data_IF_066644272188
#
_entry.id   IF_066644272188
#
_cell.length_a   1.000
_cell.length_b   1.000
_cell.length_c   1.000
_cell.angle_alpha   90.00
_cell.angle_beta   90.00
_cell.angle_gamma   90.00
#
_symmetry.space_group_name_H-M   'P 1'
#
loop_
_entity.id
_entity.type
_entity.pdbx_description
1 polymer ?
#
# COMPACT_ATOMS: atom_id res chain seq x y z
N UNK A 1 6.02 -48.69 -52.84
CA UNK A 1 7.08 -49.74 -53.22
C UNK A 1 8.82 -49.36 -52.79
N UNK A 2 9.41 -50.55 -51.98
CA UNK A 2 10.72 -50.39 -50.90
C UNK A 2 10.24 -49.89 -49.88
N UNK A 3 10.16 -50.99 -48.95
CA UNK A 3 10.97 -51.40 -47.42
C UNK A 3 12.17 -50.80 -47.21
N UNK A 4 12.44 -50.14 -45.65
CA UNK A 4 13.60 -51.01 -45.13
C UNK A 4 13.47 -50.35 -43.42
N UNK A 5 13.36 -51.65 -42.83
CA UNK A 5 13.67 -51.75 -41.66
C UNK A 5 14.80 -51.44 -41.28
N UNK A 6 15.14 -51.21 -39.83
CA UNK A 6 16.23 -51.38 -39.10
C UNK A 6 16.86 -50.60 -37.90
N UNK A 7 17.19 -50.97 -36.80
CA UNK A 7 17.09 -51.83 -35.91
C UNK A 7 18.29 -51.23 -34.25
N UNK A 8 17.60 -52.11 -33.30
CA UNK A 8 18.17 -51.63 -32.44
C UNK A 8 19.43 -51.96 -31.68
N UNK A 9 20.77 -51.59 -31.27
CA UNK A 9 21.98 -51.96 -30.51
C UNK A 9 21.60 -50.91 -28.95
N UNK A 10 21.13 -51.80 -28.19
CA UNK A 10 21.61 -51.60 -26.76
C UNK A 10 23.34 -51.74 -26.10
N UNK A 11 23.87 -50.52 -25.91
CA UNK A 11 24.93 -50.70 -25.42
C UNK A 11 25.31 -50.22 -23.67
N UNK A 12 25.39 -51.48 -23.01
CA UNK A 12 25.42 -51.34 -21.49
C UNK A 12 27.20 -51.17 -20.99
N UNK A 13 27.71 -50.30 -20.39
CA UNK A 13 28.75 -50.09 -19.58
C UNK A 13 28.57 -49.52 -18.28
N UNK A 14 28.75 -50.34 -17.63
CA UNK A 14 29.03 -50.24 -15.61
C UNK A 14 30.21 -49.36 -15.49
N UNK A 15 29.78 -49.31 -14.20
CA UNK A 15 30.59 -48.50 -13.03
C UNK A 15 31.69 -48.57 -13.13
N UNK A 16 32.79 -47.23 -12.84
CA UNK A 16 33.70 -46.94 -11.74
C UNK A 16 33.62 -45.59 -10.68
N UNK A 17 33.84 -46.34 -9.85
CA UNK A 17 33.69 -45.25 -8.36
C UNK A 17 35.16 -45.22 -8.69
N UNK A 18 34.72 -43.05 -8.24
CA UNK A 18 35.84 -42.74 -7.29
C UNK A 18 36.12 -41.01 -7.60
N UNK A 19 35.49 -40.12 -7.25
CA UNK A 19 35.75 -39.62 -5.99
C UNK A 19 36.96 -38.26 -5.84
N UNK A 20 36.12 -37.20 -4.88
CA UNK A 20 37.57 -35.94 -4.80
C UNK A 20 36.81 -34.96 -6.39
N UNK A 21 35.66 -34.54 -5.74
CA UNK A 21 35.58 -33.16 -5.71
C UNK A 21 34.42 -32.51 -5.30
N UNK A 22 34.43 -32.65 -4.26
CA UNK A 22 33.52 -32.06 -3.14
C UNK A 22 33.64 -31.01 -2.63
N UNK A 23 33.47 -29.82 -3.67
CA UNK A 23 34.00 -28.23 -3.66
C UNK A 23 32.89 -28.19 -2.45
N UNK A 24 33.67 -27.52 -1.09
CA UNK A 24 32.72 -27.10 -0.25
C UNK A 24 31.96 -25.83 -0.79
N UNK A 25 30.28 -26.00 -0.83
CA UNK A 25 29.70 -24.61 -1.03
C UNK A 25 30.29 -23.77 0.34
N UNK A 26 31.17 -22.73 -0.26
CA UNK A 26 31.07 -21.50 0.93
C UNK A 26 29.83 -21.20 1.01
N UNK A 27 29.35 -21.34 2.08
CA UNK A 27 28.21 -20.05 2.29
C UNK A 27 28.79 -19.43 2.69
N UNK A 28 28.55 -18.40 1.39
CA UNK A 28 29.49 -17.12 2.05
C UNK A 28 28.59 -16.67 2.69
N UNK A 29 28.62 -16.58 4.19
CA UNK A 29 28.28 -16.34 5.12
C UNK A 29 29.01 -14.52 4.89
N UNK A 30 28.74 -13.37 3.97
CA UNK A 30 27.97 -12.29 3.69
C UNK A 30 26.90 -12.38 4.41
N UNK A 31 26.26 -12.48 5.09
CA UNK A 31 24.99 -11.22 5.78
C UNK A 31 25.00 -10.49 4.45
N UNK A 32 23.93 -9.68 3.60
CA UNK A 32 24.47 -8.42 3.39
C UNK A 32 24.57 -7.73 4.44
N UNK A 33 25.95 -7.09 4.71
CA UNK A 33 25.75 -6.02 5.47
C UNK A 33 24.85 -4.94 5.77
N UNK A 34 23.68 -5.51 7.29
CA UNK A 34 22.51 -4.50 7.32
C UNK A 34 23.41 -3.22 7.49
N UNK A 35 23.41 -2.03 6.66
CA UNK A 35 24.37 -1.05 7.01
C UNK A 35 23.36 -0.61 8.47
N UNK A 36 24.07 -0.24 9.19
CA UNK A 36 24.29 0.67 10.54
C UNK A 36 24.33 1.66 10.31
N UNK A 37 22.82 2.30 9.57
CA UNK A 37 22.42 3.73 9.54
C UNK A 37 21.73 4.07 10.96
N UNK A 38 22.01 4.96 11.32
CA UNK A 38 20.84 5.36 12.64
C UNK A 38 19.23 5.47 11.78
N UNK A 39 18.36 4.14 12.79
CA UNK A 39 17.29 4.50 11.90
C UNK A 39 16.20 5.98 11.90
N UNK A 40 17.21 7.13 11.24
CA UNK A 40 16.30 8.22 11.57
C UNK A 40 15.05 8.18 10.59
N UNK A 41 13.69 7.88 11.38
CA UNK A 41 12.63 7.99 10.87
C UNK A 41 12.20 9.15 9.66
N UNK A 42 11.36 8.80 9.02
CA UNK A 42 11.47 9.57 7.61
C UNK A 42 10.65 10.92 8.33
N UNK A 43 10.80 11.84 7.84
CA UNK A 43 10.29 13.42 8.25
C UNK A 43 8.96 13.33 7.50
N UNK A 44 8.03 13.23 8.25
CA UNK A 44 6.59 13.62 7.78
C UNK A 44 6.10 15.15 7.70
N UNK A 45 6.18 15.53 6.70
CA UNK A 45 6.03 16.92 6.03
C UNK A 45 4.21 16.96 6.13
N UNK A 46 4.04 18.21 6.83
CA UNK A 46 2.52 18.60 7.06
C UNK A 46 2.41 19.83 6.06
N UNK A 47 1.34 19.61 5.54
CA UNK A 47 0.60 20.92 4.30
C UNK A 47 -0.89 20.96 5.23
N UNK A 48 -1.05 22.65 5.21
CA UNK A 48 -2.75 22.92 4.67
C UNK A 48 -3.48 22.70 3.84
N UNK A 49 -4.48 21.34 3.58
CA UNK A 49 -4.97 21.21 2.83
C UNK A 49 -6.51 21.96 2.89
N UNK A 50 -6.86 22.69 1.75
CA UNK A 50 -8.01 22.64 0.93
C UNK A 50 -9.55 21.89 1.45
N UNK A 51 -10.06 22.22 2.21
CA UNK A 51 -11.41 21.39 2.82
C UNK A 51 -12.91 22.06 1.98
N UNK A 52 -13.54 20.87 1.69
CA UNK A 52 -15.02 20.73 1.41
C UNK A 52 -15.49 20.90 2.83
N UNK A 53 -15.51 21.70 3.75
CA UNK A 53 -16.32 21.88 4.75
C UNK A 53 -17.78 22.32 4.75
N UNK A 54 -18.15 23.06 3.94
CA UNK A 54 -19.31 23.64 4.11
C UNK A 54 -20.45 22.31 3.24
N UNK A 55 -19.96 21.48 2.62
CA UNK A 55 -21.19 20.51 1.88
C UNK A 55 -20.29 18.69 2.08
N UNK A 56 -19.91 18.35 2.47
CA UNK A 56 -19.15 17.63 2.82
C UNK A 56 -19.83 16.99 4.51
N UNK A 57 -19.87 15.39 4.39
CA UNK A 57 -19.80 14.22 5.89
C UNK A 57 -18.85 14.06 5.76
N UNK A 58 -18.25 14.03 7.02
CA UNK A 58 -17.15 12.61 7.30
C UNK A 58 -17.31 12.23 8.35
N UNK A 59 -16.33 11.35 8.69
CA UNK A 59 -16.32 10.47 9.90
C UNK A 59 -15.34 10.68 10.74
N UNK A 60 -15.33 10.07 11.94
CA UNK A 60 -14.32 10.40 13.06
C UNK A 60 -14.28 8.94 13.51
N UNK A 61 -13.19 8.67 14.14
CA UNK A 61 -12.78 7.36 14.83
C UNK A 61 -12.01 7.48 15.79
N UNK A 62 -11.85 6.52 17.17
CA UNK A 62 -10.42 6.64 17.40
C UNK A 62 -9.00 6.27 17.07
N UNK A 63 -8.13 6.60 17.07
CA UNK A 63 -6.89 6.38 16.12
C UNK A 63 -6.26 4.91 16.86
N UNK A 64 -6.45 4.12 17.49
CA UNK A 64 -6.67 2.64 18.04
C UNK A 64 -7.40 1.74 16.72
N UNK A 65 -8.51 2.18 16.38
CA UNK A 65 -10.04 1.60 15.44
C UNK A 65 -8.25 1.14 14.15
N UNK A 66 -7.83 1.90 14.13
CA UNK A 66 -6.89 1.38 12.76
C UNK A 66 -5.83 0.11 13.07
N UNK A 67 -5.93 -0.52 11.98
CA UNK A 67 -4.97 -2.12 12.12
C UNK A 67 -4.11 -2.00 10.90
N UNK A 68 -4.20 -1.72 9.71
CA UNK A 68 -3.64 -2.14 8.62
C UNK A 68 -3.58 -0.61 7.66
N UNK A 69 -2.24 -1.00 7.00
CA UNK A 69 -2.27 0.39 6.05
C UNK A 69 -2.32 -0.29 4.93
N UNK A 70 -3.27 0.51 3.82
CA UNK A 70 -3.39 -0.02 2.26
C UNK A 70 -2.90 0.89 1.15
N UNK A 71 -1.11 0.42 0.82
CA UNK A 71 -0.43 0.83 -0.44
C UNK A 71 -1.64 1.34 -1.78
N UNK A 72 -1.80 2.66 -1.86
CA UNK A 72 -2.29 2.68 -3.25
C UNK A 72 -1.16 3.49 -3.94
N UNK A 73 -1.57 3.79 -5.41
CA UNK A 73 -0.57 4.63 -6.30
C UNK A 73 -2.15 5.68 -6.43
N UNK A 74 -1.58 6.73 -7.33
CA UNK A 74 -2.27 8.28 -7.36
C UNK A 74 -2.76 8.18 -8.62
N UNK A 75 -2.50 7.57 -9.70
CA UNK A 75 -2.91 7.15 -11.24
C UNK A 75 -2.66 8.46 -11.89
N UNK A 76 -1.67 9.63 -11.15
CA UNK A 76 -1.24 10.43 -11.48
C UNK A 76 0.36 10.55 -11.78
N UNK A 77 0.55 11.89 -12.70
CA UNK A 77 2.11 11.66 -13.06
C UNK A 77 3.09 11.92 -11.88
N UNK A 78 4.11 11.40 -11.47
CA UNK A 78 4.97 11.08 -10.00
C UNK A 78 5.30 12.64 -9.99
N UNK A 79 5.73 13.47 -10.71
CA UNK A 79 6.13 14.97 -10.32
C UNK A 79 4.51 15.60 -9.59
N UNK A 80 3.82 15.15 -9.62
CA UNK A 80 2.41 16.13 -9.13
C UNK A 80 2.27 16.12 -7.03
N UNK A 81 1.82 17.13 -6.96
CA UNK A 81 2.17 17.43 -5.35
C UNK A 81 0.73 16.82 -4.63
N UNK A 82 1.16 16.62 -3.04
CA UNK A 82 -0.24 16.49 -2.35
C UNK A 82 -1.61 17.00 -2.85
N UNK A 83 -1.18 18.51 -2.62
CA UNK A 83 -1.84 19.53 -2.65
C UNK A 83 -3.13 19.18 -4.16
N UNK A 84 -2.12 18.83 -5.52
CA UNK A 84 -3.05 18.42 -7.14
C UNK A 84 -3.79 16.91 -6.40
N UNK A 85 -3.29 15.77 -5.95
CA UNK A 85 -4.28 15.12 -5.33
C UNK A 85 -5.23 15.62 -4.42
N UNK A 86 -4.86 16.40 -3.36
CA UNK A 86 -6.60 16.63 -2.81
C UNK A 86 -7.10 17.82 -3.99
N UNK A 87 -6.71 18.48 -4.45
CA UNK A 87 -7.62 18.94 -5.71
C UNK A 87 -8.91 18.22 -6.05
N UNK A 88 -7.91 17.51 -7.24
CA UNK A 88 -8.78 15.78 -7.57
C UNK A 88 -10.03 15.53 -6.67
N UNK A 89 -9.54 15.10 -5.38
CA UNK A 89 -10.69 14.80 -4.73
C UNK A 89 -11.91 15.70 -4.40
N UNK A 90 -11.41 16.58 -4.40
CA UNK A 90 -12.28 17.70 -4.03
C UNK A 90 -13.21 17.91 -5.54
N UNK A 91 -12.71 17.83 -6.58
CA UNK A 91 -13.28 18.00 -7.18
C UNK A 91 -14.31 16.74 -8.25
N UNK A 92 -13.15 15.90 -7.57
CA UNK A 92 -14.65 14.24 -8.03
C UNK A 92 -15.48 14.53 -7.25
N UNK A 93 -15.97 14.88 -6.01
CA UNK A 93 -16.94 14.51 -5.53
C UNK A 93 -18.14 15.26 -5.78
N UNK A 94 -19.59 15.10 -5.82
CA UNK A 94 -20.57 15.32 -6.84
C UNK A 94 -21.66 16.08 -5.21
N UNK A 95 -22.44 16.62 -5.86
CA UNK A 95 -22.91 17.52 -4.80
C UNK A 95 -23.61 16.64 -3.46
N UNK A 96 -24.10 15.09 -4.26
CA UNK A 96 -24.97 14.43 -3.26
C UNK A 96 -23.99 13.67 -2.67
N UNK A 97 -23.06 13.13 -2.83
CA UNK A 97 -21.57 12.78 -2.13
C UNK A 97 -20.31 13.57 -2.27
N UNK A 98 -20.18 14.93 -1.81
CA UNK A 98 -18.84 15.88 -1.73
C UNK A 98 -17.76 15.04 -1.20
N UNK A 99 -16.40 15.03 -1.51
CA UNK A 99 -15.27 14.75 -0.48
C UNK A 99 -14.68 15.39 0.04
N UNK A 100 -14.39 15.44 1.43
CA UNK A 100 -13.98 16.44 2.17
C UNK A 100 -12.80 17.27 2.29
N UNK A 101 -11.65 16.38 1.86
CA UNK A 101 -10.43 16.21 1.61
C UNK A 101 -9.52 14.83 0.89
N UNK A 102 -8.24 15.23 0.70
CA UNK A 102 -7.54 13.78 0.18
C UNK A 102 -7.97 12.83 1.17
N UNK A 103 -8.25 11.80 0.13
CA UNK A 103 -8.77 10.48 1.16
C UNK A 103 -7.65 9.53 1.54
N UNK A 104 -6.31 9.87 0.97
CA UNK A 104 -5.14 8.96 1.97
C UNK A 104 -4.56 9.91 3.14
N UNK A 105 -3.88 8.88 4.05
CA UNK A 105 -3.46 9.35 5.29
C UNK A 105 -2.05 9.63 5.46
N UNK A 106 -1.21 9.07 4.12
CA UNK A 106 0.08 9.59 4.12
C UNK A 106 0.20 9.48 2.22
N UNK A 107 1.22 10.41 2.29
CA UNK A 107 1.26 10.00 0.25
C UNK A 107 3.12 10.55 0.56
N UNK A 108 3.48 9.86 -0.47
CA UNK A 108 4.73 9.44 -1.12
C UNK A 108 5.35 10.06 -1.76
N UNK A 109 5.59 10.78 -2.05
CA UNK A 109 6.62 11.62 -3.28
C UNK A 109 7.72 10.93 -3.90
N UNK A 110 8.00 10.46 -4.83
CA UNK A 110 9.22 9.69 -5.17
C UNK A 110 9.06 9.54 -6.66
N UNK A 111 10.65 9.93 -7.17
CA UNK A 111 10.79 9.36 -8.65
C UNK A 111 10.52 8.05 -9.07
N UNK A 112 10.31 7.68 -10.50
CA UNK A 112 10.12 6.30 -11.25
C UNK A 112 11.84 5.58 -10.88
N UNK A 113 11.63 4.55 -11.44
CA UNK A 113 13.07 3.84 -11.74
C UNK A 113 13.82 4.82 -12.78
N UNK A 114 15.25 4.97 -12.79
CA UNK A 114 15.73 5.87 -13.44
C UNK A 114 15.35 7.25 -13.91
N UNK A 115 14.26 7.93 -12.74
CA UNK A 115 14.31 9.09 -12.97
C UNK A 115 14.61 9.67 -11.60
N UNK A 116 15.54 10.78 -11.79
CA UNK A 116 16.27 11.88 -10.39
C UNK A 116 15.23 12.84 -9.15
N UNK A 117 13.39 12.70 -10.41
CA UNK A 117 12.74 13.70 -9.87
C UNK A 117 11.49 13.04 -9.91
N UNK A 118 10.24 13.36 -8.67
CA UNK A 118 10.58 14.41 -7.56
C UNK A 118 11.67 14.13 -6.72
N UNK A 119 12.13 14.77 -5.69
CA UNK A 119 12.46 14.20 -4.33
C UNK A 119 12.24 13.63 -3.59
N UNK A 120 12.06 12.58 -3.53
CA UNK A 120 12.00 10.83 -2.39
C UNK A 120 11.47 12.09 -0.82
N UNK A 121 10.12 12.05 -0.56
CA UNK A 121 9.54 12.76 0.53
C UNK A 121 8.16 12.36 1.13
N UNK A 122 7.50 12.36 2.19
CA UNK A 122 6.39 11.97 2.32
C UNK A 122 5.87 12.72 3.19
N UNK A 123 4.26 12.87 2.66
CA UNK A 123 3.55 14.37 3.58
C UNK A 123 2.25 14.05 3.86
N UNK A 124 2.22 14.09 5.29
CA UNK A 124 0.85 14.09 6.21
C UNK A 124 -0.35 14.24 5.39
N UNK A 125 -1.54 13.35 4.62
CA UNK A 125 -2.80 14.24 4.27
C UNK A 125 -3.76 13.71 5.25
N UNK A 126 -5.00 13.02 5.14
CA UNK A 126 -5.85 13.09 5.84
C UNK A 126 -5.59 12.80 7.22
N UNK A 127 -5.88 13.37 8.55
CA UNK A 127 -5.68 12.80 10.07
C UNK A 127 -6.27 11.60 10.31
N UNK A 128 -5.50 10.73 11.36
CA UNK A 128 -6.23 9.29 11.41
C UNK A 128 -7.00 9.33 12.32
N UNK A 129 -7.13 9.68 13.20
CA UNK A 129 -9.00 10.48 13.62
C UNK A 129 -10.02 10.35 12.78
N UNK A 130 -9.63 10.90 11.69
CA UNK A 130 -10.77 10.81 10.52
C UNK A 130 -10.66 9.89 9.37
N UNK A 131 -12.30 9.16 9.30
CA UNK A 131 -12.19 8.26 8.55
C UNK A 131 -11.17 8.37 6.68
N UNK A 132 -10.86 7.47 6.50
CA UNK A 132 -10.31 7.46 5.14
C UNK A 132 -11.40 7.21 3.81
N UNK A 133 -11.58 7.67 2.55
CA UNK A 133 -12.09 6.97 1.86
C UNK A 133 -11.25 6.73 0.51
N UNK A 134 -10.78 5.26 0.93
CA UNK A 134 -9.85 5.20 -0.12
C UNK A 134 -10.20 3.56 -0.18
N UNK A 135 -10.68 2.76 0.17
CA UNK A 135 -10.39 1.29 0.22
C UNK A 135 -12.12 0.95 -0.30
N UNK A 136 -12.80 1.90 -1.55
CA UNK A 136 -14.21 1.28 -1.57
C UNK A 136 -15.07 1.57 -0.71
N UNK A 137 -16.66 1.72 -1.28
CA UNK A 137 -17.67 2.18 -0.29
C UNK A 137 -18.16 0.64 0.48
N UNK A 138 -18.35 -0.38 -1.11
CA UNK A 138 -19.32 -1.15 -0.51
C UNK A 138 -18.23 -2.20 0.43
N UNK A 139 -16.85 -1.99 0.66
CA UNK A 139 -15.80 -3.35 1.15
C UNK A 139 -15.95 -3.29 2.75
N UNK A 140 -16.36 -4.52 3.50
CA UNK A 140 -16.73 -4.51 4.76
C UNK A 140 -15.38 -5.47 5.16
N UNK A 141 -14.97 -5.73 6.39
CA UNK A 141 -13.75 -6.76 6.78
C UNK A 141 -14.12 -6.66 8.24
N UNK A 142 -13.88 -8.26 8.97
CA UNK A 142 -14.10 -8.18 10.18
C UNK A 142 -13.72 -7.68 11.24
N UNK A 143 -14.14 -7.12 12.41
CA UNK A 143 -13.37 -6.67 13.63
C UNK A 143 -12.91 -7.71 14.21
N UNK A 144 -11.85 -6.97 15.15
CA UNK A 144 -11.70 -7.81 16.34
C UNK A 144 -12.44 -7.57 17.33
N UNK A 145 -12.10 -7.64 18.73
CA UNK A 145 -12.58 -7.70 20.12
C UNK A 145 -13.00 -5.92 20.07
N UNK A 146 -11.53 -5.34 20.80
CA UNK A 146 -11.68 -3.57 21.00
C UNK A 146 -12.30 -3.21 19.75
N UNK A 147 -12.00 -3.16 18.43
CA UNK A 147 -12.86 -2.62 17.42
C UNK A 147 -13.92 -2.98 17.56
N UNK A 148 -14.50 -4.25 17.51
CA UNK A 148 -16.03 -4.66 18.41
C UNK A 148 -16.61 -3.40 19.06
N UNK A 149 -16.14 -3.68 20.39
CA UNK A 149 -16.21 -3.07 21.70
C UNK A 149 -16.02 -0.76 20.94
N UNK A 150 -15.49 -0.84 20.86
CA UNK A 150 -15.02 0.72 20.03
C UNK A 150 -16.66 1.05 19.21
N UNK A 151 -16.73 -0.15 18.45
CA UNK A 151 -17.91 0.39 17.53
C UNK A 151 -19.18 0.17 18.37
N UNK A 152 -19.56 -0.60 19.61
CA UNK A 152 -20.48 -0.69 20.56
C UNK A 152 -21.05 0.60 21.51
N UNK A 153 -19.40 0.99 21.71
CA UNK A 153 -19.58 2.23 22.40
C UNK A 153 -19.66 3.83 21.69
N UNK A 154 -19.84 3.05 20.44
CA UNK A 154 -20.92 4.81 19.27
C UNK A 154 -19.56 5.47 19.37
N UNK A 155 -18.16 5.23 19.07
CA UNK A 155 -17.25 5.91 19.45
C UNK A 155 -16.45 6.49 17.21
N UNK A 156 -17.21 5.80 16.87
CA UNK A 156 -17.21 5.99 15.18
C UNK A 156 -18.86 6.89 14.72
N UNK A 157 -18.27 8.33 14.75
CA UNK A 157 -19.48 9.16 14.55
C UNK A 157 -19.51 9.96 13.27
N UNK A 158 -20.39 10.07 12.38
CA UNK A 158 -20.31 11.17 11.00
C UNK A 158 -21.20 12.07 11.20
N UNK A 159 -20.85 13.37 10.54
CA UNK A 159 -21.32 14.46 10.39
C UNK A 159 -20.78 15.96 9.75
N UNK A 160 -20.99 16.59 9.37
CA UNK A 160 -20.86 17.90 8.63
C UNK A 160 -19.74 18.51 9.81
N UNK A 161 -18.42 19.40 9.37
CA UNK A 161 -18.27 20.49 9.86
C UNK A 161 -19.10 21.71 10.54
N UNK A 162 -18.78 21.76 11.92
CA UNK A 162 -19.58 22.55 12.71
C UNK A 162 -21.04 21.94 13.09
N UNK A 163 -21.51 21.16 12.53
CA UNK A 163 -22.73 20.17 13.12
C UNK A 163 -22.68 18.94 13.74
N UNK A 164 -23.39 18.46 14.37
CA UNK A 164 -23.99 17.30 15.39
C UNK A 164 -23.07 16.24 14.25
N UNK A 165 -22.16 14.93 15.29
CA UNK A 165 -21.82 13.97 14.73
C UNK A 165 -22.67 12.86 15.27
N UNK A 166 -23.05 11.92 14.87
CA UNK A 166 -23.66 10.70 14.81
C UNK A 166 -23.43 9.41 14.52
N UNK A 167 -23.47 8.29 15.03
CA UNK A 167 -23.03 7.35 14.47
C UNK A 167 -24.03 6.91 13.48
N UNK A 168 -23.37 6.43 12.09
CA UNK A 168 -24.12 6.23 10.83
C UNK A 168 -24.11 4.81 11.11
N UNK A 169 -25.34 3.89 11.00
CA UNK A 169 -25.14 2.27 11.35
C UNK A 169 -24.74 1.73 9.83
N UNK A 170 -24.98 2.08 8.58
CA UNK A 170 -24.04 1.66 7.54
C UNK A 170 -22.71 1.85 7.40
N UNK A 171 -21.89 1.84 8.29
CA UNK A 171 -20.87 1.49 8.58
C UNK A 171 -20.09 -0.16 8.90
N UNK A 172 -21.64 -0.59 9.10
CA UNK A 172 -21.77 -1.78 10.18
C UNK A 172 -22.31 -2.74 9.06
N UNK A 173 -22.17 -4.06 8.93
CA UNK A 173 -23.12 -5.08 8.26
C UNK A 173 -22.29 -6.37 8.50
N UNK A 174 -23.66 -7.08 9.30
CA UNK A 174 -23.43 -8.72 9.40
C UNK A 174 -22.39 -8.66 10.39
N UNK A 175 -22.01 -8.05 11.68
CA UNK A 175 -20.44 -8.28 12.39
C UNK A 175 -19.18 -7.70 11.98
N UNK A 176 -19.61 -6.85 10.31
CA UNK A 176 -18.35 -6.40 10.03
C UNK A 176 -18.25 -5.21 9.36
N UNK A 177 -16.92 -4.43 9.67
CA UNK A 177 -17.35 -3.02 9.53
C UNK A 177 -16.56 -2.82 7.77
N UNK A 178 -16.51 -1.22 7.42
CA UNK A 178 -16.47 -0.92 6.49
C UNK A 178 -14.85 -0.56 6.85
N UNK A 179 -14.05 -0.81 5.31
CA UNK A 179 -12.57 -1.61 5.30
C UNK A 179 -11.78 0.08 5.54
N UNK A 180 -12.22 1.30 5.01
CA UNK A 180 -12.09 2.43 5.33
C UNK A 180 -12.38 2.60 6.96
N UNK A 181 -12.99 2.09 7.91
CA UNK A 181 -12.74 2.41 9.26
C UNK A 181 -11.71 2.04 9.99
N UNK A 182 -11.25 1.13 9.74
CA UNK A 182 -10.10 -0.39 10.21
C UNK A 182 -8.46 0.13 9.57
N UNK A 183 -8.73 1.10 8.46
CA UNK A 183 -7.57 1.41 7.73
C UNK A 183 -7.25 2.69 7.23
N UNK A 184 -5.97 2.88 7.08
CA UNK A 184 -5.44 4.16 6.59
C UNK A 184 -5.01 3.91 5.02
N UNK A 185 -4.69 4.91 4.77
CA UNK A 185 -4.44 4.92 2.99
C UNK A 185 -2.75 5.52 2.70
N UNK A 186 -1.96 4.67 2.30
CA UNK A 186 -0.82 5.44 2.02
C UNK A 186 -0.70 5.38 0.36
N UNK A 187 -0.55 6.57 0.05
CA UNK A 187 -0.23 6.72 -1.66
C UNK A 187 0.97 6.89 -2.09
N UNK A 188 1.35 6.32 -3.10
CA UNK A 188 2.28 6.75 -3.82
C UNK A 188 2.56 7.59 -5.41
N UNK A 189 2.54 8.52 -5.35
CA UNK A 189 2.19 9.65 -6.42
C UNK A 189 3.72 8.79 -7.72
N UNK A 190 2.34 8.92 -8.53
CA UNK A 190 2.38 7.86 -9.74
C UNK A 190 1.21 7.05 -10.24
N UNK A 191 1.38 6.43 -11.85
CA UNK A 191 0.65 5.89 -12.16
C UNK A 191 2.10 4.73 -12.70
N UNK A 192 1.70 3.61 -11.63
CA UNK A 192 2.75 2.03 -11.61
C UNK A 192 1.24 1.46 -12.40
N UNK A 193 -0.31 1.81 -13.17
CA UNK A 193 -0.46 0.56 -13.30
C UNK A 193 -0.39 0.66 -14.83
N UNK A 194 -0.80 -0.69 -15.95
CA UNK A 194 -0.89 -0.91 -17.45
C UNK A 194 -1.64 0.46 -18.10
N UNK A 195 -1.35 0.53 -19.49
CA UNK A 195 -2.61 1.36 -20.25
C UNK A 195 -3.73 0.65 -20.37
N UNK A 196 -4.64 1.26 -20.42
CA UNK A 196 -5.99 0.68 -20.67
C UNK A 196 -6.96 1.66 -21.09
N UNK A 197 -8.04 1.29 -21.93
CA UNK A 197 -9.19 2.50 -21.89
C UNK A 197 -9.51 3.16 -21.07
N UNK A 198 -9.51 2.76 -19.94
CA UNK A 198 -10.08 3.28 -18.69
C UNK A 198 -8.44 3.97 -18.19
N UNK A 199 -7.04 3.49 -18.18
CA UNK A 199 -6.11 4.45 -17.76
C UNK A 199 -5.18 4.52 -19.01
N UNK A 200 -5.66 6.00 -19.69
CA UNK A 200 -4.46 6.01 -21.11
C UNK A 200 -3.15 6.60 -20.55
N UNK A 201 -3.10 6.95 -19.41
CA UNK A 201 -1.73 7.42 -18.62
C UNK A 201 -0.82 6.24 -18.14
N UNK A 202 -1.29 5.28 -18.32
CA UNK A 202 -0.72 3.90 -17.62
C UNK A 202 0.54 3.46 -18.50
N UNK A 203 1.46 2.83 -18.04
CA UNK A 203 3.02 2.09 -18.81
C UNK A 203 2.16 1.51 -19.77
N UNK A 204 3.03 1.53 -21.05
CA UNK A 204 3.22 0.56 -22.17
C UNK A 204 3.39 -0.61 -21.61
N UNK A 205 3.01 -1.82 -21.77
CA UNK A 205 3.55 -3.27 -21.81
C UNK A 205 5.02 -3.57 -21.74
N UNK A 206 5.54 -2.63 -22.63
CA UNK A 206 7.19 -2.66 -22.84
C UNK A 206 7.90 -2.22 -22.12
N UNK A 207 7.45 -0.79 -21.00
CA UNK A 207 7.96 -0.23 -20.41
C UNK A 207 7.66 -0.11 -19.00
N UNK A 208 6.89 -0.77 -18.54
CA UNK A 208 6.44 -1.11 -16.84
C UNK A 208 7.23 -0.02 -16.14
N UNK A 209 6.33 0.65 -15.22
CA UNK A 209 6.35 1.44 -14.12
C UNK A 209 7.14 0.57 -12.75
N UNK A 210 7.90 0.78 -12.18
CA UNK A 210 8.61 0.27 -11.14
C UNK A 210 8.87 1.17 -9.74
N UNK A 211 8.36 0.63 -8.53
CA UNK A 211 9.20 1.61 -7.22
C UNK A 211 10.46 1.49 -7.13
N UNK A 212 10.91 2.60 -7.02
CA UNK A 212 12.74 2.62 -6.99
C UNK A 212 13.15 1.90 -5.51
N UNK A 213 13.98 1.32 -5.19
CA UNK A 213 14.43 1.19 -3.94
C UNK A 213 14.45 2.03 -2.99
N UNK A 214 14.38 3.31 -3.18
CA UNK A 214 13.77 4.98 -2.14
C UNK A 214 12.58 4.46 -1.82
N UNK A 215 11.89 4.56 -3.04
CA UNK A 215 10.38 4.40 -2.73
C UNK A 215 9.92 3.25 -1.75
N UNK A 216 10.56 1.77 -2.00
CA UNK A 216 10.18 0.75 -0.96
C UNK A 216 10.76 1.21 0.48
N UNK A 217 11.91 1.63 0.49
CA UNK A 217 12.80 1.87 1.51
C UNK A 217 11.54 3.06 2.71
N UNK A 218 11.42 3.85 2.04
CA UNK A 218 10.03 4.74 2.51
C UNK A 218 8.94 4.80 2.72
N UNK A 219 8.26 3.82 2.14
CA UNK A 219 6.83 2.77 2.81
C UNK A 219 7.31 1.82 3.36
N UNK A 220 8.45 1.79 4.09
CA UNK A 220 8.61 0.85 5.12
C UNK A 220 9.35 1.58 6.33
N UNK A 221 10.19 2.50 5.93
CA UNK A 221 10.49 3.45 6.77
C UNK A 221 8.84 3.49 7.39
N UNK A 222 8.22 4.34 6.76
CA UNK A 222 6.76 5.49 7.20
C UNK A 222 5.93 4.15 7.48
N UNK A 223 5.88 3.08 7.23
CA UNK A 223 4.56 2.32 8.27
C UNK A 223 5.35 1.63 9.47
N UNK A 224 6.64 1.51 9.33
CA UNK A 224 7.35 1.27 10.54
C UNK A 224 6.96 2.15 11.58
N UNK A 225 7.30 3.15 11.64
CA UNK A 225 7.37 4.38 12.45
C UNK A 225 5.58 4.62 12.77
N UNK A 226 4.55 4.03 12.01
CA UNK A 226 3.32 4.17 12.24
C UNK A 226 2.98 3.28 13.43
N UNK A 227 3.77 1.78 13.32
CA UNK A 227 3.37 0.42 14.14
C UNK A 227 4.04 1.10 14.97
N UNK A 228 5.02 1.82 15.40
CA UNK A 228 5.44 1.98 16.49
C UNK A 228 4.67 3.46 17.05
N UNK A 229 4.53 3.85 16.83
CA UNK A 229 3.16 4.78 17.20
C UNK A 229 1.77 3.83 17.31
N UNK A 230 1.44 3.26 16.84
CA UNK A 230 0.05 2.68 16.83
C UNK A 230 -0.12 0.89 16.50
N UNK A 231 0.74 0.35 18.12
CA UNK A 231 1.24 -1.19 17.93
C UNK A 231 0.01 -1.50 17.42
N UNK A 232 -1.38 -1.66 17.53
CA UNK A 232 -2.18 -2.43 16.02
C UNK A 232 -2.29 -2.41 15.04
N UNK A 233 -1.32 -1.24 14.46
CA UNK A 233 -1.17 -1.69 13.15
C UNK A 233 -0.53 -2.64 12.67
N UNK A 234 -1.06 -4.21 12.37
CA UNK A 234 0.03 -4.89 11.95
C UNK A 234 -0.10 -5.68 10.45
N UNK A 235 -1.02 -5.37 9.65
CA UNK A 235 -0.95 -5.34 8.45
C UNK A 235 -0.70 -4.35 7.58
N UNK A 236 0.07 -5.00 6.03
CA UNK A 236 0.20 -3.89 5.19
C UNK A 236 -0.87 -4.82 3.97
N UNK A 237 -1.59 -4.11 3.84
CA UNK A 237 -2.03 -4.53 2.53
C UNK A 237 -2.19 -4.26 1.00
N UNK A 238 -2.83 -3.97 -0.24
CA UNK A 238 -2.93 -3.18 -1.03
C UNK A 238 -4.10 -3.04 -1.69
N UNK A 239 -4.95 -2.06 -2.28
CA UNK A 239 -6.01 -1.95 -2.92
C UNK A 239 -6.88 -2.97 -3.64
N UNK A 240 -6.17 -3.62 -4.37
CA UNK A 240 -6.30 -4.37 -5.34
C UNK A 240 -6.33 -5.93 -4.32
N UNK A 241 -6.28 -5.61 -3.12
CA UNK A 241 -7.00 -6.75 -2.10
C UNK A 241 -8.29 -6.83 -2.30
N UNK A 242 -8.70 -5.41 -2.10
CA UNK A 242 -9.96 -5.44 -1.37
C UNK A 242 -11.39 -5.50 -2.16
N UNK A 243 -11.00 -4.71 -3.65
CA UNK A 243 -11.13 -4.72 -4.73
C UNK A 243 -10.79 -4.87 -5.85
N UNK A 244 -11.83 -5.30 -7.06
CA UNK A 244 -11.24 -5.39 -8.12
C UNK A 244 -10.69 -4.15 -8.77
N UNK A 245 -9.44 -3.90 -8.67
CA UNK A 245 -8.78 -1.91 -9.54
C UNK A 245 -7.36 -3.01 -9.89
N UNK A 246 -6.82 -2.04 -10.72
CA UNK A 246 -5.52 -2.02 -10.97
C UNK A 246 -4.46 -1.27 -10.24
N UNK A 247 -4.81 -0.48 -9.23
CA UNK A 247 -4.13 -0.16 -8.13
C UNK A 247 -3.70 -1.03 -7.02
N UNK A 248 -2.57 -1.15 -6.51
CA UNK A 248 -1.23 -0.26 -6.86
C UNK A 248 -0.57 -0.27 -7.82
N UNK A 249 -1.05 -1.09 -9.38
CA UNK A 249 -0.01 -1.49 -10.06
C UNK A 249 0.60 -2.24 -9.57
N UNK A 250 1.96 -1.83 -10.38
CA UNK A 250 3.39 -2.83 -10.46
C UNK A 250 4.00 -2.98 -8.85
N UNK A 251 3.37 -1.73 -7.60
CA UNK A 251 3.45 -1.78 -6.24
C UNK A 251 3.34 -3.07 -5.34
N UNK A 252 2.34 -3.60 -5.85
CA UNK A 252 1.98 -4.79 -5.44
C UNK A 252 2.67 -6.03 -5.32
N UNK A 253 3.71 -5.94 -6.23
CA UNK A 253 4.60 -7.14 -6.29
C UNK A 253 6.14 -6.97 -5.52
N UNK A 254 6.00 -5.94 -5.05
CA UNK A 254 7.44 -5.18 -3.89
C UNK A 254 6.79 -5.18 -2.65
N UNK A 255 5.38 -5.74 -2.18
CA UNK A 255 4.91 -5.48 -0.93
C UNK A 255 6.11 -6.28 0.49
N UNK A 256 6.35 -7.34 -0.61
CA UNK A 256 6.78 -8.64 0.23
C UNK A 256 8.20 -8.16 0.32
N UNK A 257 9.34 -7.44 -0.22
CA UNK A 257 10.22 -6.16 0.11
C UNK A 257 10.15 -5.06 0.83
N UNK A 258 8.90 -4.73 0.85
CA UNK A 258 8.84 -3.56 1.28
C UNK A 258 8.76 -4.12 3.13
N UNK A 259 7.73 -4.98 3.44
CA UNK A 259 7.93 -5.75 5.07
C UNK A 259 9.17 -6.45 5.48
N UNK A 260 10.12 -7.18 4.32
CA UNK A 260 11.12 -7.39 4.49
C UNK A 260 12.00 -5.74 5.28
N UNK A 261 11.91 -4.69 4.35
CA UNK A 261 12.51 -3.51 4.98
C UNK A 261 12.19 -3.20 6.10
N UNK A 262 10.92 -3.30 6.83
CA UNK A 262 10.26 -2.99 8.03
C UNK A 262 10.49 -3.80 9.19
N UNK A 263 10.97 -4.96 8.21
CA UNK A 263 11.61 -5.69 9.61
C UNK A 263 13.05 -5.66 9.79
N UNK A 264 14.06 -4.78 8.96
CA UNK A 264 15.32 -3.99 9.18
C UNK A 264 14.98 -3.23 10.40
N UNK A 265 13.85 -2.28 10.58
CA UNK A 265 13.71 -1.33 11.10
C UNK A 265 12.55 -1.53 12.68
N UNK A 266 12.90 -2.68 12.66
CA UNK A 266 12.11 -3.32 14.11
C UNK A 266 10.93 -3.66 14.26
N UNK A 267 10.11 -3.75 13.02
CA UNK A 267 8.88 -3.78 12.93
C UNK A 267 8.21 -4.66 11.57
N UNK A 268 7.39 -5.66 12.17
CA UNK A 268 6.75 -6.70 11.64
C UNK A 268 5.24 -6.32 11.24
N UNK A 269 4.97 -6.97 10.00
CA UNK A 269 3.64 -6.95 8.95
C UNK A 269 3.16 -8.29 8.59
N UNK A 270 1.98 -8.53 9.38
CA UNK A 270 1.26 -9.80 8.42
C UNK A 270 1.02 -9.55 6.65
#
# INVERSE_FOLDING_TARGET
MILALLSWTTVSWGFSTDCFFCLPWKQDNTRPLVPEWPIEYVKIEKVDYERNSQTASFCRRPEDMVDTIVIHHSETPSTDSPERINDLHLNRGTPADPWYMIAYSYVVNSPYAGALSPRARVTEGRPLDLVGAHAGSNIFVPMDEDQKKMWKDGKITCGKEGGDFTVDPSMEKNGTIKANVTTIGLVVIGNYSPFSKTNPNGYSKKNPRYPTLQTQDMIARTSCQLQKKYPRMKSIKWHSYYHSTSCPGTIKEYIGKIKTLARKYGCEFN
#
